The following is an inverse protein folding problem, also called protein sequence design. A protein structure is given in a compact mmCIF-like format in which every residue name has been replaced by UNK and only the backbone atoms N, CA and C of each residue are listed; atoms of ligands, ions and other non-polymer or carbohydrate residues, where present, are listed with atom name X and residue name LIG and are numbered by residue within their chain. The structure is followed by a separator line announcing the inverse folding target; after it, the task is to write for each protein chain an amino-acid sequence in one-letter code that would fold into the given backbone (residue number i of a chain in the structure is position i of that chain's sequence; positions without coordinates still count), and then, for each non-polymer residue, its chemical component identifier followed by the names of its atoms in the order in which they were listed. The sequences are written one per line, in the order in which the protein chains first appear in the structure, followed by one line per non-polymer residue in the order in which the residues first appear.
data_IF_802739363251
#
_entry.id   IF_802739363251
#
_cell.length_a   1.000
_cell.length_b   1.000
_cell.length_c   1.000
_cell.angle_alpha   90.00
_cell.angle_beta   90.00
_cell.angle_gamma   90.00
#
_symmetry.space_group_name_H-M   'P 1'
#
loop_
_entity.id
_entity.type
_entity.pdbx_description
1 polymer ?
#
# COMPACT_ATOMS: atom_id res chain seq x y z
N UNK A 1 16.29 -27.75 -19.42
CA UNK A 1 15.21 -27.57 -18.22
C UNK A 1 14.82 -26.49 -17.95
N UNK A 2 13.99 -25.95 -18.64
CA UNK A 2 13.56 -24.64 -17.85
C UNK A 2 13.23 -24.81 -16.80
N UNK A 3 14.06 -24.24 -15.54
CA UNK A 3 13.63 -24.49 -14.10
C UNK A 3 12.31 -23.35 -13.79
N UNK A 4 11.37 -24.24 -13.62
CA UNK A 4 10.27 -23.64 -13.03
C UNK A 4 9.88 -22.39 -11.66
N UNK A 5 10.45 -20.89 -12.30
CA UNK A 5 10.34 -19.78 -11.44
C UNK A 5 8.96 -19.36 -10.97
N UNK A 6 8.79 -19.80 -9.67
CA UNK A 6 7.97 -19.15 -8.76
C UNK A 6 8.23 -17.49 -9.03
N UNK A 7 7.11 -17.17 -9.69
CA UNK A 7 7.73 -15.41 -9.18
C UNK A 7 6.81 -15.06 -8.23
N UNK A 8 7.80 -13.79 -7.91
CA UNK A 8 6.53 -13.06 -6.30
C UNK A 8 6.14 -11.83 -6.67
N UNK A 9 4.87 -11.70 -6.16
CA UNK A 9 3.62 -10.78 -6.68
C UNK A 9 3.56 -9.93 -5.16
N UNK A 10 3.69 -8.67 -5.55
CA UNK A 10 3.96 -7.81 -3.84
C UNK A 10 2.19 -6.79 -4.11
N UNK A 11 2.24 -7.01 -2.99
CA UNK A 11 0.62 -5.75 -3.23
C UNK A 11 -0.01 -5.36 -1.69
N UNK A 12 -0.29 -4.10 -2.38
CA UNK A 12 -0.38 -3.31 -0.87
C UNK A 12 -1.95 -2.82 -0.62
N UNK A 13 -2.33 -2.82 0.83
CA UNK A 13 -3.75 -2.27 0.87
C UNK A 13 -3.71 -1.38 1.78
N UNK A 14 -4.90 -0.44 1.35
CA UNK A 14 -4.46 0.95 2.57
C UNK A 14 -5.72 1.00 2.94
N UNK A 15 -5.24 1.18 4.09
CA UNK A 15 -6.39 1.68 5.76
C UNK A 15 -7.16 3.28 5.60
N UNK A 16 -7.38 4.08 4.18
CA UNK A 16 -7.76 5.15 3.90
C UNK A 16 -9.10 5.49 3.74
N UNK A 17 -9.60 5.03 3.86
CA UNK A 17 -11.05 5.08 3.74
C UNK A 17 -12.21 4.72 5.29
N UNK A 18 -13.44 4.89 4.86
CA UNK A 18 -14.78 3.45 5.87
C UNK A 18 -14.17 2.66 6.05
N UNK A 19 -13.58 2.11 6.68
CA UNK A 19 -13.11 0.44 6.48
C UNK A 19 -14.39 -0.63 6.10
N UNK A 20 -15.27 -0.18 5.85
CA UNK A 20 -16.89 -1.04 5.26
C UNK A 20 -16.38 -1.98 4.21
N UNK A 21 -15.85 -3.17 4.07
CA UNK A 21 -15.69 -4.16 3.39
C UNK A 21 -16.70 -3.84 1.93
N UNK A 22 -16.92 -3.14 0.66
CA UNK A 22 -16.88 -3.37 -0.27
C UNK A 22 -16.55 -4.28 -1.39
N UNK A 23 -17.75 -4.90 -2.34
CA UNK A 23 -17.61 -5.76 -2.90
C UNK A 23 -16.18 -5.34 -4.28
N UNK A 24 -16.40 -4.24 -4.26
CA UNK A 24 -14.71 -3.78 -4.48
C UNK A 24 -13.43 -4.13 -4.33
N UNK A 25 -13.11 -4.73 -3.23
CA UNK A 25 -12.28 -5.16 -2.13
C UNK A 25 -12.05 -6.63 -2.05
N UNK A 26 -12.81 -7.29 -2.51
CA UNK A 26 -12.89 -9.10 -2.61
C UNK A 26 -12.76 -8.93 -4.26
N UNK A 27 -13.05 -8.22 -5.10
CA UNK A 27 -12.94 -8.43 -6.67
C UNK A 27 -11.61 -7.87 -7.05
N UNK A 28 -11.33 -7.25 -6.42
CA UNK A 28 -9.99 -6.12 -6.47
C UNK A 28 -8.99 -6.53 -6.00
N UNK A 29 -9.04 -7.33 -4.72
CA UNK A 29 -7.61 -7.90 -3.98
C UNK A 29 -7.66 -9.12 -3.71
N UNK A 30 -8.78 -9.66 -2.74
CA UNK A 30 -9.19 -10.96 -2.54
C UNK A 30 -9.07 -12.34 -3.45
N UNK A 31 -9.59 -11.93 -4.43
CA UNK A 31 -10.18 -13.04 -5.49
C UNK A 31 -8.75 -13.02 -5.96
N UNK A 32 -8.44 -12.32 -6.41
CA UNK A 32 -7.15 -12.00 -7.40
C UNK A 32 -6.10 -12.52 -6.41
N UNK A 33 -5.72 -12.52 -5.17
CA UNK A 33 -4.38 -12.68 -4.81
C UNK A 33 -4.72 -14.32 -4.59
N UNK A 34 -5.85 -14.96 -4.33
CA UNK A 34 -6.32 -16.45 -4.06
C UNK A 34 -5.82 -16.94 -5.32
N UNK A 35 -5.78 -16.43 -7.07
CA UNK A 35 -6.21 -17.41 -7.57
C UNK A 35 -4.38 -16.85 -8.32
N UNK A 36 -3.57 -16.24 -7.84
CA UNK A 36 -2.47 -15.68 -8.09
C UNK A 36 -1.23 -16.83 -7.34
N UNK A 37 -1.86 -16.75 -6.41
CA UNK A 37 -0.87 -17.40 -5.08
C UNK A 37 -1.16 -19.22 -5.28
N UNK A 38 -1.84 -19.72 -6.47
CA UNK A 38 -1.90 -20.86 -6.77
C UNK A 38 -0.75 -21.45 -7.49
N UNK A 39 -0.27 -20.39 -8.54
CA UNK A 39 1.52 -20.81 -9.32
C UNK A 39 2.38 -19.72 -8.41
N UNK A 40 2.36 -18.28 -7.43
CA UNK A 40 3.68 -17.44 -7.37
C UNK A 40 3.15 -17.49 -5.69
N UNK A 41 4.45 -17.17 -5.44
CA UNK A 41 4.60 -16.48 -4.14
C UNK A 41 3.79 -15.24 -3.66
N UNK A 42 3.25 -14.74 -2.71
CA UNK A 42 2.29 -13.56 -2.82
C UNK A 42 2.73 -13.09 -1.84
N UNK A 43 3.03 -11.43 -1.49
CA UNK A 43 3.25 -10.63 -0.37
C UNK A 43 1.78 -9.89 -0.16
N UNK A 44 1.39 -10.49 0.87
CA UNK A 44 0.20 -9.06 0.77
C UNK A 44 0.41 -8.29 2.05
N UNK A 45 -0.16 -7.07 1.95
CA UNK A 45 0.68 -6.14 3.03
C UNK A 45 -0.65 -4.56 3.58
N UNK A 46 -0.78 -4.43 4.73
CA UNK A 46 -1.53 -3.37 5.44
C UNK A 46 -0.67 -2.12 5.03
N UNK A 47 -0.89 -1.13 4.20
CA UNK A 47 -0.26 0.06 4.23
C UNK A 47 -0.57 0.55 4.96
N UNK A 48 -0.27 0.71 5.88
CA UNK A 48 -0.62 1.45 7.53
C UNK A 48 0.13 3.16 7.45
N UNK A 49 1.50 2.76 7.30
CA UNK A 49 2.27 4.21 7.25
C UNK A 49 2.09 4.70 5.89
N UNK A 50 1.13 4.50 4.57
CA UNK A 50 0.87 4.86 3.58
C UNK A 50 -0.40 5.61 3.81
N UNK A 51 -1.59 5.36 4.72
CA UNK A 51 -2.52 5.89 5.50
C UNK A 51 -2.15 7.37 6.26
N UNK A 52 -1.23 7.08 6.61
CA UNK A 52 -0.81 8.44 7.19
C UNK A 52 -0.60 9.85 6.51
N UNK A 53 -0.67 9.59 5.14
CA UNK A 53 -0.55 10.82 4.54
C UNK A 53 -1.91 11.31 4.51
N UNK A 54 -3.28 10.75 4.65
CA UNK A 54 -4.30 10.56 4.51
C UNK A 54 -5.71 11.02 5.77
N UNK A 55 -4.96 10.21 6.64
CA UNK A 55 -5.54 9.76 7.76
C UNK A 55 -4.67 10.15 9.38
N UNK A 56 -5.62 11.24 10.07
CA UNK A 56 -4.86 11.83 10.95
C UNK A 56 -4.84 11.18 12.34
N UNK A 57 -6.25 11.03 12.22
CA UNK A 57 -7.11 10.48 13.88
C UNK A 57 -6.16 9.43 13.88
N UNK A 58 -5.37 9.13 14.71
CA UNK A 58 -5.04 8.29 15.31
C UNK A 58 -5.62 6.40 16.08
N UNK A 59 -7.55 6.92 16.40
CA UNK A 59 -8.06 5.55 16.80
C UNK A 59 -8.60 6.05 15.77
N UNK A 60 -9.26 6.28 14.76
CA UNK A 60 -9.95 6.08 13.40
C UNK A 60 -9.03 5.47 12.39
N UNK A 61 -7.52 5.31 12.43
CA UNK A 61 -6.64 4.72 11.54
C UNK A 61 -6.64 3.52 12.27
N UNK A 62 -6.59 3.26 13.50
CA UNK A 62 -5.95 1.88 14.26
C UNK A 62 -7.34 1.15 14.17
N UNK A 63 -8.19 1.79 14.08
CA UNK A 63 -9.88 1.01 13.79
C UNK A 63 -9.63 0.46 12.45
N UNK A 64 -9.26 1.44 11.61
CA UNK A 64 -9.21 0.85 10.03
C UNK A 64 -8.44 0.20 9.67
N UNK A 65 -7.23 -0.72 10.27
CA UNK A 65 -6.10 -1.58 10.06
C UNK A 65 -6.38 -2.21 10.75
N UNK A 66 -7.23 -2.68 11.84
CA UNK A 66 -7.53 -3.86 12.60
C UNK A 66 -8.86 -4.33 11.73
N UNK A 67 -9.91 -3.34 11.72
CA UNK A 67 -10.98 -3.91 10.73
C UNK A 67 -10.62 -4.55 9.03
N UNK A 68 -9.64 -3.99 8.96
CA UNK A 68 -8.83 -4.55 7.21
C UNK A 68 -8.40 -6.10 7.24
N UNK A 69 -7.59 -6.09 8.63
CA UNK A 69 -6.54 -7.55 9.14
C UNK A 69 -7.94 -8.22 8.84
N UNK A 70 -8.44 -8.22 9.85
CA UNK A 70 -9.50 -9.36 10.34
C UNK A 70 -10.53 -9.57 8.81
N UNK A 71 -10.92 -8.60 7.73
CA UNK A 71 -11.76 -8.77 7.26
C UNK A 71 -10.85 -9.37 5.85
N UNK A 72 -9.56 -9.56 6.02
CA UNK A 72 -8.63 -10.02 4.25
C UNK A 72 -8.09 -11.67 5.31
N UNK A 73 -8.07 -11.67 6.71
CA UNK A 73 -7.58 -12.94 7.09
C UNK A 73 -9.35 -13.70 6.77
N UNK A 74 -10.01 -13.34 7.55
CA UNK A 74 -11.18 -13.73 7.05
C UNK A 74 -11.98 -14.66 5.39
N UNK A 75 -11.14 -13.76 5.12
CA UNK A 75 -11.66 -13.86 3.61
C UNK A 75 -10.57 -14.69 2.96
N UNK A 76 -9.23 -14.50 2.91
CA UNK A 76 -8.25 -15.38 2.67
C UNK A 76 -7.95 -16.31 2.68
N UNK A 77 -8.73 -16.49 4.27
CA UNK A 77 -8.49 -18.11 4.64
C UNK A 77 -6.98 -18.75 4.88
N UNK A 78 -6.64 -19.78 4.72
CA UNK A 78 -5.19 -20.76 4.75
C UNK A 78 -4.53 -20.46 3.50
N UNK A 79 -3.96 -20.06 3.60
CA UNK A 79 -2.74 -20.16 1.75
C UNK A 79 -1.46 -20.14 2.29
N UNK A 80 -1.06 -21.23 1.89
CA UNK A 80 0.42 -21.60 2.52
C UNK A 80 1.63 -20.48 1.10
N UNK A 81 1.17 -20.11 0.33
CA UNK A 81 1.64 -19.03 -0.66
C UNK A 81 1.58 -17.78 -0.70
N UNK A 82 0.94 -17.59 0.96
CA UNK A 82 0.61 -16.01 0.93
C UNK A 82 1.24 -15.43 2.20
N UNK A 83 1.86 -14.32 1.95
CA UNK A 83 2.81 -13.75 2.87
C UNK A 83 1.93 -12.51 3.70
N UNK A 84 0.98 -12.56 4.19
CA UNK A 84 0.20 -11.36 4.93
C UNK A 84 0.79 -10.37 6.06
N UNK A 85 0.82 -9.02 6.26
CA UNK A 85 1.83 -8.46 7.53
C UNK A 85 1.49 -7.05 7.69
N UNK A 86 1.77 -6.56 8.16
CA UNK A 86 1.49 -4.95 8.15
C UNK A 86 2.59 -4.15 8.19
N UNK A 87 2.59 -3.24 6.99
CA UNK A 87 3.78 -2.41 6.75
C UNK A 87 4.54 -2.00 8.18
N UNK A 88 3.52 -1.45 8.89
CA UNK A 88 4.89 -1.03 9.93
C UNK A 88 5.81 -1.90 10.75
N UNK A 89 5.01 -3.35 11.05
CA UNK A 89 5.61 -3.74 11.48
C UNK A 89 7.14 -4.60 10.96
N UNK A 90 7.24 -4.41 9.80
CA UNK A 90 8.36 -4.63 9.10
C UNK A 90 9.28 -3.02 9.22
N UNK A 91 10.57 -3.03 10.08
CA UNK A 91 11.05 -2.08 9.81
C UNK A 91 12.23 -1.59 8.83
N UNK A 92 12.48 -2.83 8.15
CA UNK A 92 13.26 -2.73 6.98
C UNK A 92 12.70 -1.40 5.74
N UNK A 93 10.95 -1.71 5.54
CA UNK A 93 10.52 -0.61 4.61
C UNK A 93 10.99 0.98 5.55
N UNK A 94 11.09 1.46 6.05
CA UNK A 94 11.39 2.50 6.61
C UNK A 94 12.60 3.10 6.06
N UNK A 95 14.01 1.45 6.89
CA UNK A 95 14.88 1.97 6.47
C UNK A 95 15.24 2.24 4.58
N UNK A 96 14.86 1.06 4.30
CA UNK A 96 14.87 1.33 2.58
C UNK A 96 14.24 2.52 1.59
N UNK A 97 13.29 3.10 2.46
CA UNK A 97 12.58 4.50 1.73
C UNK A 97 13.86 5.07 2.08
N UNK A 98 14.19 5.36 2.84
CA UNK A 98 15.45 6.57 3.20
C UNK A 98 16.31 6.53 2.21
N UNK A 99 17.26 5.08 2.04
CA UNK A 99 17.99 4.84 1.18
C UNK A 99 17.61 4.78 -0.69
N UNK A 100 16.49 4.63 -0.37
CA UNK A 100 15.85 4.70 -2.20
C UNK A 100 15.47 6.42 -2.08
N UNK A 101 15.25 7.12 -0.88
CA UNK A 101 15.29 8.86 -1.24
C UNK A 101 16.09 9.38 -1.41
N UNK A 102 17.40 9.04 -1.47
CA UNK A 102 18.93 9.73 -1.99
C UNK A 102 18.97 9.28 -3.29
N UNK A 103 18.33 8.17 -3.88
CA UNK A 103 18.45 7.74 -5.43
C UNK A 103 17.59 8.47 -6.29
N UNK A 104 16.38 8.85 -5.71
CA UNK A 104 14.90 9.48 -6.29
C UNK A 104 15.04 11.28 -6.25
N UNK A 105 15.38 11.66 -7.48
CA UNK A 105 15.11 13.22 -7.39
C UNK A 105 13.86 13.60 -7.15
N UNK A 106 13.96 14.77 -6.58
CA UNK A 106 12.75 15.84 -6.08
C UNK A 106 11.64 15.70 -6.73
N UNK A 107 11.83 15.56 -8.25
CA UNK A 107 11.19 15.96 -9.22
C UNK A 107 10.48 15.03 -9.92
N UNK A 108 11.39 13.87 -9.48
CA UNK A 108 10.33 12.19 -9.79
C UNK A 108 9.31 12.51 -8.80
N UNK A 109 9.96 12.13 -7.53
CA UNK A 109 8.65 12.11 -6.15
C UNK A 109 7.28 13.16 -6.33
N UNK A 110 7.70 14.00 -6.92
CA UNK A 110 6.29 15.39 -6.92
C UNK A 110 5.71 14.77 -8.79
N UNK A 111 6.28 14.11 -9.29
CA UNK A 111 5.27 13.59 -10.67
C UNK A 111 4.11 12.95 -10.23
N UNK A 112 4.14 12.09 -9.18
CA UNK A 112 3.07 11.09 -8.95
C UNK A 112 2.05 11.96 -8.11
N UNK A 113 2.51 13.27 -7.10
CA UNK A 113 1.91 14.03 -6.41
C UNK A 113 0.97 15.38 -7.09
N UNK A 114 1.48 15.39 -8.31
CA UNK A 114 1.31 16.36 -9.25
C UNK A 114 -0.11 17.06 -8.75
N UNK A 115 -1.23 16.16 -9.40
CA UNK A 115 -2.52 16.75 -8.89
C UNK A 115 -3.36 17.03 -7.91
N UNK A 116 -2.70 16.56 -6.47
CA UNK A 116 -2.69 16.96 -5.42
C UNK A 116 -2.08 18.15 -5.02
N UNK A 117 -0.79 18.38 -5.67
CA UNK A 117 -0.19 19.65 -5.21
C UNK A 117 -0.96 21.23 -6.15
N UNK A 118 -1.28 20.57 -6.93
CA UNK A 118 -2.37 21.67 -7.63
C UNK A 118 -3.75 22.25 -7.12
N UNK A 119 -4.19 21.39 -6.46
CA UNK A 119 -5.46 21.21 -5.77
C UNK A 119 -5.16 21.94 -4.58
N UNK A 120 -3.91 22.01 -3.83
CA UNK A 120 -3.35 22.83 -2.80
C UNK A 120 -2.86 24.35 -3.06
N UNK A 121 -2.59 24.43 -4.36
CA UNK A 121 -1.83 25.22 -5.09
C UNK A 121 -2.63 26.61 -5.51
N UNK A 122 -4.25 26.23 -4.81
CA UNK A 122 -5.02 27.18 -5.05
C UNK A 122 -4.67 29.00 -4.47
N UNK A 123 -3.49 28.87 -3.85
CA UNK A 123 -3.25 30.21 -2.95
C UNK A 123 -2.13 30.32 -3.25
N UNK A 124 -1.22 30.10 -3.88
CA UNK A 124 0.74 30.09 -4.17
C UNK A 124 0.77 30.09 -5.43
N UNK A 125 0.41 30.66 -5.92
CA UNK A 125 0.81 31.29 -7.67
C UNK A 125 1.76 31.77 -7.64
N UNK A 126 2.90 32.32 -6.94
CA UNK A 126 3.75 32.87 -6.90
C UNK A 126 5.19 32.38 -6.66
N UNK A 127 5.58 31.33 -6.47
CA UNK A 127 7.01 30.93 -6.06
C UNK A 127 7.28 29.78 -6.20
N UNK A 128 6.77 29.20 -7.12
CA UNK A 128 6.88 27.88 -8.03
C UNK A 128 7.88 27.85 -9.69
N UNK A 129 8.75 29.29 -10.05
CA UNK A 129 9.48 29.20 -10.50
C UNK A 129 10.72 29.46 -10.36
N UNK A 130 11.78 28.75 -9.42
CA UNK A 130 12.85 28.95 -9.25
C UNK A 130 13.21 27.73 -8.21
N UNK A 131 13.67 26.59 -8.93
CA UNK A 131 14.54 25.72 -9.11
C UNK A 131 14.54 24.12 -9.94
#
# INVERSE_FOLDING_TARGET
MKGIYMKRIVSGINPSGNASLHIGNYLGMVKQSKEMALTNECFLFVADLHALTTVQDKDQLEKNVETLILNELALLGDLKNITFFRQSDVPEHTELSVILSNYTPLEARFSAGRERSETACGDYKGYCRSF
#
